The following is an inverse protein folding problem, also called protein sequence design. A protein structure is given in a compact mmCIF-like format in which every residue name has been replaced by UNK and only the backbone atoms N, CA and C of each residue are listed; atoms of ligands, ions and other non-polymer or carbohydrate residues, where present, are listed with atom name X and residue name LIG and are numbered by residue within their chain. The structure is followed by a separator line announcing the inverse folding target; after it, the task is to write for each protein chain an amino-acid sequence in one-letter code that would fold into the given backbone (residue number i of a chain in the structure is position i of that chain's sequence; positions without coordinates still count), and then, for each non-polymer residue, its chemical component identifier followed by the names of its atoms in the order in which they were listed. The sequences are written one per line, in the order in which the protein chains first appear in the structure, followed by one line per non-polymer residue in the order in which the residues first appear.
data_IF_637730056775
#
_entry.id   IF_637730056775
#
_cell.length_a   1.000
_cell.length_b   1.000
_cell.length_c   1.000
_cell.angle_alpha   90.00
_cell.angle_beta   90.00
_cell.angle_gamma   90.00
#
_symmetry.space_group_name_H-M   'P 1'
#
loop_
_entity.id
_entity.type
_entity.pdbx_description
1 polymer ?
#
# COMPACT_ATOMS: atom_id res chain seq x y z
N UNK A 1 -11.34 -27.31 12.97
CA UNK A 1 -10.69 -26.84 12.18
C UNK A 1 -11.62 -25.67 11.14
N UNK A 2 -11.54 -24.24 11.13
CA UNK A 2 -12.45 -23.28 10.90
C UNK A 2 -12.10 -23.56 9.18
N UNK A 3 -13.42 -24.12 8.55
CA UNK A 3 -13.26 -24.71 7.06
C UNK A 3 -13.65 -23.18 6.22
N UNK A 4 -12.68 -22.11 6.12
CA UNK A 4 -13.46 -21.37 5.75
C UNK A 4 -12.93 -21.00 4.21
N UNK A 5 -14.46 -21.60 3.28
CA UNK A 5 -14.54 -21.35 2.01
C UNK A 5 -14.65 -19.65 1.65
N UNK A 6 -13.59 -18.72 1.53
CA UNK A 6 -12.93 -17.94 1.30
C UNK A 6 -11.61 -17.28 0.41
N UNK A 7 -12.09 -16.81 -0.64
CA UNK A 7 -10.95 -16.84 -1.69
C UNK A 7 -10.41 -15.55 -1.90
N UNK A 8 -9.14 -15.09 -2.04
CA UNK A 8 -8.52 -13.85 -2.31
C UNK A 8 -9.58 -12.87 -3.20
N UNK A 9 -9.38 -11.76 -2.61
CA UNK A 9 -10.97 -10.76 -3.46
C UNK A 9 -12.52 -10.85 -2.36
N UNK A 10 -12.75 -11.56 -1.54
CA UNK A 10 -13.82 -11.60 -0.71
C UNK A 10 -14.06 -10.68 0.29
N UNK A 11 -15.31 -9.75 0.00
CA UNK A 11 -15.39 -8.88 0.98
C UNK A 11 -15.96 -8.84 2.31
N UNK A 12 -16.01 -8.64 3.36
CA UNK A 12 -17.03 -9.13 5.02
C UNK A 12 -16.68 -7.70 5.15
N UNK A 13 -18.25 -8.12 6.19
CA UNK A 13 -18.39 -6.86 7.08
C UNK A 13 -17.67 -7.12 8.44
N UNK A 14 -17.30 -6.45 9.28
CA UNK A 14 -16.95 -6.45 10.77
C UNK A 14 -17.64 -8.11 11.53
N UNK A 15 -18.58 -7.91 11.69
CA UNK A 15 -19.59 -8.74 12.29
C UNK A 15 -19.25 -9.99 11.43
N UNK A 16 -19.29 -10.45 10.05
CA UNK A 16 -18.82 -11.35 9.28
C UNK A 16 -18.03 -11.78 9.12
N UNK A 17 -16.74 -10.95 9.62
CA UNK A 17 -15.43 -11.72 9.99
C UNK A 17 -15.45 -11.98 11.00
N UNK A 18 -15.96 -11.37 12.13
CA UNK A 18 -15.80 -11.62 13.64
C UNK A 18 -16.22 -12.93 13.91
N UNK A 19 -17.86 -13.39 13.24
CA UNK A 19 -18.07 -14.34 13.37
C UNK A 19 -17.24 -16.02 12.63
N UNK A 20 -17.21 -15.74 11.42
CA UNK A 20 -16.48 -16.48 10.43
C UNK A 20 -15.03 -16.75 10.98
N UNK A 21 -14.31 -16.15 11.63
CA UNK A 21 -12.84 -16.48 12.54
C UNK A 21 -13.14 -16.70 14.05
N UNK A 22 -14.20 -16.32 14.32
CA UNK A 22 -14.57 -16.33 16.37
C UNK A 22 -13.03 -15.69 16.69
N UNK A 23 -13.51 -14.12 17.03
CA UNK A 23 -12.36 -13.22 16.66
C UNK A 23 -13.37 -11.96 17.27
N UNK A 24 -12.35 -11.22 18.20
CA UNK A 24 -12.77 -9.52 18.13
C UNK A 24 -13.15 -8.84 17.39
N UNK A 25 -14.15 -8.46 17.31
CA UNK A 25 -14.58 -7.02 16.44
C UNK A 25 -13.79 -5.83 16.54
N UNK A 26 -12.84 -6.07 17.49
CA UNK A 26 -12.10 -4.33 17.87
C UNK A 26 -10.29 -5.09 17.58
N UNK A 27 -9.50 -4.00 16.86
CA UNK A 27 -8.24 -3.94 17.16
C UNK A 27 -7.91 -4.11 15.89
N UNK A 28 -6.21 -4.08 15.34
CA UNK A 28 -5.45 -4.63 14.39
C UNK A 28 -5.44 -5.76 14.05
N UNK A 29 -5.00 -6.47 15.29
CA UNK A 29 -4.57 -7.86 15.60
C UNK A 29 -5.72 -8.85 16.72
N UNK A 30 -6.70 -9.38 15.69
CA UNK A 30 -7.38 -10.00 16.62
C UNK A 30 -7.52 -11.93 16.85
N UNK A 31 -6.62 -12.51 17.54
CA UNK A 31 -6.71 -13.87 17.86
C UNK A 31 -8.12 -14.75 18.25
N UNK A 32 -8.20 -15.68 17.59
CA UNK A 32 -8.96 -16.89 17.87
C UNK A 32 -8.13 -18.00 18.44
N UNK A 33 -7.97 -18.21 19.93
CA UNK A 33 -8.03 -19.42 20.33
C UNK A 33 -8.43 -20.74 20.08
N UNK A 34 -9.94 -20.56 19.97
CA UNK A 34 -10.89 -21.94 19.44
C UNK A 34 -9.78 -22.24 18.17
N UNK A 35 -9.65 -21.37 16.78
CA UNK A 35 -9.27 -21.96 15.60
C UNK A 35 -8.07 -21.57 15.65
N UNK A 36 -7.05 -21.59 16.43
CA UNK A 36 -5.81 -20.77 16.17
C UNK A 36 -5.25 -20.13 15.37
N UNK A 37 -5.93 -19.17 14.99
CA UNK A 37 -5.79 -18.28 13.81
C UNK A 37 -5.80 -16.83 14.49
N UNK A 38 -4.69 -16.08 13.98
CA UNK A 38 -4.50 -14.81 13.69
C UNK A 38 -5.14 -13.97 13.14
N UNK A 39 -6.08 -13.09 12.69
CA UNK A 39 -6.37 -12.14 12.45
C UNK A 39 -5.74 -10.91 12.26
N UNK A 40 -4.91 -10.72 10.96
CA UNK A 40 -4.37 -9.34 10.92
C UNK A 40 -5.19 -8.76 10.06
N UNK A 41 -5.53 -7.12 10.05
CA UNK A 41 -5.89 -6.19 9.71
C UNK A 41 -5.35 -4.60 9.32
N UNK A 42 -5.23 -4.44 8.33
CA UNK A 42 -4.78 -3.31 8.00
C UNK A 42 -5.28 -2.42 7.26
N UNK A 43 -4.72 -0.90 7.48
CA UNK A 43 -5.64 -0.06 6.97
C UNK A 43 -5.25 0.52 6.36
N UNK A 44 -5.90 1.14 4.87
CA UNK A 44 -5.63 1.85 3.92
C UNK A 44 -5.84 3.39 4.32
N UNK A 45 -7.32 3.93 5.05
CA UNK A 45 -7.06 4.98 5.19
C UNK A 45 -7.35 5.52 6.59
N UNK A 46 -6.84 6.88 7.26
CA UNK A 46 -7.10 7.20 8.53
C UNK A 46 -6.15 6.60 9.74
N UNK A 47 -5.48 6.44 8.94
CA UNK A 47 -4.01 5.65 9.95
C UNK A 47 -2.91 6.80 9.47
N UNK A 48 -2.71 7.61 10.17
CA UNK A 48 -1.30 9.07 10.27
C UNK A 48 -0.07 7.88 10.20
N UNK A 49 0.05 6.60 10.37
CA UNK A 49 1.34 5.52 10.02
C UNK A 49 0.66 4.15 9.06
N UNK A 50 0.64 4.22 8.32
CA UNK A 50 -0.10 3.06 7.50
C UNK A 50 0.91 1.31 7.79
N UNK A 51 0.35 0.66 7.48
CA UNK A 51 1.54 -0.45 7.27
C UNK A 51 2.22 -0.32 5.89
N UNK A 52 3.41 -0.54 5.80
CA UNK A 52 4.05 -0.84 4.87
C UNK A 52 4.21 -1.77 4.19
N UNK A 53 3.47 -2.07 2.34
CA UNK A 53 3.77 -2.68 1.61
C UNK A 53 5.16 -2.56 0.51
N UNK A 54 5.88 -3.64 0.09
CA UNK A 54 6.76 -4.19 -0.92
C UNK A 54 6.65 -5.34 -2.00
N UNK A 55 5.89 -4.81 -2.80
CA UNK A 55 5.05 -6.25 -3.57
C UNK A 55 4.05 -7.20 -2.49
N UNK A 56 4.80 -8.77 -1.77
CA UNK A 56 3.64 -9.06 -1.73
C UNK A 56 4.04 -9.33 -0.39
N UNK A 57 5.06 -8.26 0.02
CA UNK A 57 5.37 -8.26 1.69
C UNK A 57 4.91 -7.13 2.10
N UNK A 58 4.72 -7.41 3.52
CA UNK A 58 3.53 -6.47 4.52
C UNK A 58 5.25 -6.30 5.68
N UNK A 59 5.13 -4.96 5.94
CA UNK A 59 5.74 -4.42 7.39
C UNK A 59 4.82 -4.14 7.98
N UNK A 60 4.14 -4.68 8.84
CA UNK A 60 2.71 -4.67 10.05
C UNK A 60 3.21 -4.17 10.94
N UNK A 61 2.89 -3.04 11.76
CA UNK A 61 3.03 -2.26 12.72
C UNK A 61 2.04 -2.99 13.74
N UNK A 62 2.96 -3.54 14.90
CA UNK A 62 2.22 -3.71 16.01
C UNK A 62 1.40 -3.21 16.87
N UNK A 63 0.77 -3.59 17.95
CA UNK A 63 -0.25 -3.10 18.46
C UNK A 63 0.27 -1.72 19.84
N UNK A 64 -0.20 -1.05 19.94
CA UNK A 64 0.04 0.23 20.64
C UNK A 64 0.13 1.53 20.52
N UNK A 65 -1.01 1.95 20.78
CA UNK A 65 -1.66 3.24 20.25
C UNK A 65 -1.14 4.56 20.59
N UNK A 66 -0.48 4.71 21.96
CA UNK A 66 -0.28 5.73 22.68
C UNK A 66 1.41 5.23 23.21
N UNK A 67 2.34 6.22 23.29
CA UNK A 67 3.33 5.58 23.62
C UNK A 67 4.43 4.72 23.16
N UNK A 68 5.38 4.51 23.37
CA UNK A 68 6.22 3.37 23.35
C UNK A 68 5.46 1.87 23.12
N UNK A 69 5.60 1.31 21.90
CA UNK A 69 4.90 -0.05 22.03
C UNK A 69 6.49 -1.19 22.17
N UNK A 70 5.72 -2.11 22.86
CA UNK A 70 6.19 -3.23 23.45
C UNK A 70 5.56 -4.53 22.65
N UNK A 71 7.19 -5.21 22.62
CA UNK A 71 7.10 -6.70 21.98
C UNK A 71 5.93 -7.65 22.86
N UNK A 72 5.80 -7.62 23.84
CA UNK A 72 5.02 -8.40 25.04
C UNK A 72 3.79 -7.65 24.96
N UNK A 73 3.01 -6.63 24.29
CA UNK A 73 2.04 -6.03 24.66
C UNK A 73 0.88 -6.95 23.80
N UNK A 74 0.01 -7.71 24.51
CA UNK A 74 -1.12 -7.87 23.73
C UNK A 74 -0.70 -9.66 22.59
N UNK A 75 -1.59 -8.94 21.22
CA UNK A 75 -0.82 -9.84 20.13
C UNK A 75 0.26 -9.79 19.51
N UNK A 76 0.90 -8.66 20.59
CA UNK A 76 2.51 -9.11 19.37
C UNK A 76 2.89 -9.53 19.99
N UNK A 77 3.32 -10.23 21.44
CA UNK A 77 3.94 -11.37 22.19
C UNK A 77 3.57 -12.69 20.68
N UNK A 78 2.55 -12.71 20.93
CA UNK A 78 2.08 -13.74 20.03
C UNK A 78 2.59 -14.01 18.64
N UNK A 79 1.67 -12.77 17.86
CA UNK A 79 3.03 -12.85 16.24
C UNK A 79 4.79 -12.88 16.74
N UNK A 80 4.49 -12.20 17.27
CA UNK A 80 6.48 -12.17 17.74
C UNK A 80 7.07 -14.00 18.05
N UNK A 81 6.02 -14.67 19.17
CA UNK A 81 6.30 -16.16 19.15
C UNK A 81 6.14 -17.09 17.69
N UNK A 82 5.35 -16.72 16.92
CA UNK A 82 5.03 -17.35 15.94
C UNK A 82 6.40 -17.63 14.73
N UNK A 83 7.41 -16.13 14.90
CA UNK A 83 8.18 -16.25 14.23
C UNK A 83 9.25 -17.15 14.66
N UNK A 84 9.11 -17.25 16.03
CA UNK A 84 10.89 -17.73 16.69
C UNK A 84 10.35 -19.62 16.75
N UNK A 85 9.39 -20.12 16.82
CA UNK A 85 8.83 -21.32 17.03
C UNK A 85 8.07 -21.81 16.06
N UNK A 86 9.37 -22.90 15.25
CA UNK A 86 8.66 -23.76 14.17
C UNK A 86 7.90 -24.55 14.85
N UNK A 87 7.25 -25.03 15.79
CA UNK A 87 6.18 -25.93 16.14
C UNK A 87 5.28 -25.22 16.64
N UNK A 88 4.69 -23.71 16.58
CA UNK A 88 3.93 -23.05 16.22
C UNK A 88 3.29 -22.88 15.26
N UNK A 89 1.66 -23.79 15.19
CA UNK A 89 0.58 -23.69 13.92
C UNK A 89 -0.04 -22.90 13.35
N UNK A 90 -0.13 -21.76 14.45
CA UNK A 90 -1.22 -20.85 14.73
C UNK A 90 -1.12 -19.94 13.05
N UNK A 91 -2.45 -19.98 12.67
CA UNK A 91 -2.51 -19.41 11.00
C UNK A 91 -2.77 -17.84 10.72
N UNK A 92 -1.99 -17.54 10.11
CA UNK A 92 -2.17 -15.72 9.64
C UNK A 92 -2.85 -15.62 8.68
N UNK A 93 -3.25 -14.72 8.64
CA UNK A 93 -4.91 -14.13 7.45
C UNK A 93 -4.71 -12.59 7.77
N UNK A 94 -4.80 -12.23 6.41
CA UNK A 94 -4.98 -10.68 6.25
C UNK A 94 -5.88 -10.44 5.77
N UNK A 95 -6.36 -9.47 6.36
CA UNK A 95 -7.53 -8.63 5.74
C UNK A 95 -6.74 -6.61 5.35
N UNK A 96 -7.39 -6.04 4.67
CA UNK A 96 -7.67 -5.08 4.36
C UNK A 96 -8.94 -4.25 4.76
N UNK A 97 -9.00 -3.23 5.75
CA UNK A 97 -10.59 -2.56 6.08
C UNK A 97 -10.41 -1.29 4.94
N UNK A 98 -11.05 -1.42 4.42
CA UNK A 98 -11.65 -0.44 3.47
C UNK A 98 -12.22 0.89 4.40
N UNK A 99 -12.46 2.18 3.27
CA UNK A 99 -13.25 3.04 3.97
C UNK A 99 -14.50 3.33 4.29
N UNK A 100 -15.15 2.00 3.16
CA UNK A 100 -16.38 1.54 3.71
C UNK A 100 -16.86 0.81 4.79
N UNK A 101 -15.88 0.61 5.56
CA UNK A 101 -15.66 -0.21 6.98
C UNK A 101 -16.45 -1.61 6.12
N UNK A 102 -15.56 -2.16 5.42
CA UNK A 102 -15.23 -3.94 5.07
C UNK A 102 -14.02 -4.05 4.69
N UNK A 103 -13.87 -5.31 4.94
CA UNK A 103 -12.57 -5.92 5.24
C UNK A 103 -12.75 -6.84 4.10
N UNK A 104 -11.52 -6.78 3.11
CA UNK A 104 -11.01 -7.43 1.94
C UNK A 104 -9.85 -8.28 2.37
N UNK A 105 -10.46 -9.57 2.29
CA UNK A 105 -9.41 -10.67 2.21
C UNK A 105 -8.37 -10.89 1.50
N UNK A 106 -7.01 -11.18 2.28
CA UNK A 106 -5.93 -10.95 0.95
C UNK A 106 -5.21 -12.41 1.48
N UNK A 107 -6.07 -13.40 1.80
CA UNK A 107 -5.33 -14.92 2.02
C UNK A 107 -4.40 -15.28 3.35
N UNK A 108 -3.63 -16.11 2.95
CA UNK A 108 -2.77 -16.22 4.53
C UNK A 108 -1.30 -15.81 3.79
N UNK A 109 -0.98 -15.22 4.98
CA UNK A 109 0.54 -14.03 5.55
C UNK A 109 1.38 -15.70 6.05
N UNK A 110 2.52 -15.40 6.18
CA UNK A 110 3.71 -15.92 6.92
C UNK A 110 4.54 -14.49 7.73
N UNK A 111 5.13 -14.72 8.69
CA UNK A 111 7.01 -14.22 9.06
C UNK A 111 8.11 -14.59 7.58
N UNK A 112 8.65 -13.37 7.86
CA UNK A 112 9.32 -13.70 6.78
C UNK A 112 10.68 -12.75 7.39
N UNK A 113 11.02 -12.08 8.75
CA UNK A 113 12.14 -11.76 9.28
C UNK A 113 11.77 -11.31 10.64
N UNK A 114 12.66 -10.74 11.58
CA UNK A 114 13.05 -10.71 12.65
C UNK A 114 11.91 -9.66 13.05
N UNK A 115 11.12 -9.76 13.97
CA UNK A 115 10.58 -8.21 14.86
C UNK A 115 11.15 -7.45 14.85
N UNK A 116 11.40 -6.10 14.52
CA UNK A 116 12.21 -4.79 15.01
C UNK A 116 11.88 -3.71 14.97
N UNK A 117 12.51 -2.79 15.99
CA UNK A 117 11.66 -1.63 16.29
C UNK A 117 12.05 -0.23 15.52
N UNK A 118 11.15 1.14 15.36
CA UNK A 118 12.20 1.78 14.90
C UNK A 118 11.04 2.90 15.43
N UNK A 119 11.92 4.26 15.31
CA UNK A 119 11.38 5.66 15.92
C UNK A 119 10.84 5.87 14.89
N UNK A 120 8.81 6.50 15.10
CA UNK A 120 8.23 7.56 14.33
C UNK A 120 7.84 8.24 14.64
N UNK A 121 7.51 9.55 14.43
CA UNK A 121 7.42 11.27 14.57
C UNK A 121 5.72 10.52 14.88
N UNK A 122 5.49 10.58 16.27
CA UNK A 122 4.09 10.81 16.82
C UNK A 122 3.58 12.11 16.72
N UNK A 123 4.03 13.21 16.75
CA UNK A 123 3.63 14.51 16.71
C UNK A 123 4.53 15.41 15.62
N UNK A 124 4.77 16.61 15.44
CA UNK A 124 5.68 17.51 14.88
C UNK A 124 6.98 17.09 15.59
N UNK A 125 6.70 17.31 17.07
CA UNK A 125 7.93 17.60 17.98
C UNK A 125 8.12 16.28 18.90
N UNK A 126 7.38 15.07 18.77
CA UNK A 126 7.53 14.04 19.56
C UNK A 126 7.52 12.46 19.02
N UNK A 127 8.97 11.90 18.87
CA UNK A 127 8.68 10.46 18.48
C UNK A 127 8.19 9.45 19.65
N UNK A 128 7.74 8.37 18.80
CA UNK A 128 7.61 6.68 19.90
C UNK A 128 8.34 6.05 18.87
N UNK A 129 8.67 4.90 19.67
CA UNK A 129 9.34 3.39 19.32
C UNK A 129 8.17 2.94 19.03
N UNK A 130 8.22 2.46 17.87
CA UNK A 130 6.85 1.43 17.25
C UNK A 130 7.88 -0.14 16.99
N UNK A 131 6.94 -1.29 17.00
CA UNK A 131 7.46 -2.45 16.79
C UNK A 131 6.92 -2.94 15.21
N UNK A 132 7.97 -3.10 14.43
CA UNK A 132 7.59 -3.70 12.87
C UNK A 132 7.84 -5.14 12.86
N UNK A 133 6.30 -5.97 12.48
CA UNK A 133 6.25 -7.48 11.69
C UNK A 133 6.69 -7.22 10.26
N UNK A 134 7.84 -8.17 9.88
CA UNK A 134 8.12 -8.44 8.43
C UNK A 134 7.21 -9.87 8.04
N UNK A 135 6.17 -9.34 7.45
CA UNK A 135 5.41 -10.92 6.78
C UNK A 135 5.08 -10.66 4.81
N UNK A 136 5.35 -11.95 4.53
CA UNK A 136 4.87 -12.66 2.97
C UNK A 136 3.25 -12.50 2.82
N UNK A 137 2.80 -12.28 2.09
CA UNK A 137 1.67 -13.00 1.66
C UNK A 137 1.62 -14.09 -0.04
N UNK A 138 1.35 -15.15 0.85
CA UNK A 138 1.88 -16.52 -0.19
C UNK A 138 1.19 -16.43 -1.48
N UNK A 139 0.26 -16.29 -1.72
CA UNK A 139 -0.36 -15.90 -2.98
C UNK A 139 -1.23 -14.53 -4.13
N UNK A 140 0.18 -13.62 -3.65
CA UNK A 140 -0.22 -12.05 -4.02
C UNK A 140 0.04 -11.65 -5.53
N UNK A 141 0.45 -12.64 -6.01
CA UNK A 141 1.10 -12.83 -7.49
C UNK A 141 0.21 -12.31 -8.83
N UNK A 142 -0.86 -12.41 -8.66
CA UNK A 142 -1.86 -12.43 -9.52
C UNK A 142 -3.03 -10.87 -9.23
N UNK A 143 -2.90 -9.93 -8.15
CA UNK A 143 -3.67 -9.36 -7.61
C UNK A 143 -3.12 -8.29 -7.12
N UNK A 144 -1.92 -7.57 -7.25
CA UNK A 144 -1.41 -6.67 -6.56
C UNK A 144 -1.73 -5.42 -7.19
N UNK A 145 -1.78 -5.08 -8.74
CA UNK A 145 -2.17 -3.76 -9.35
C UNK A 145 -3.49 -3.44 -9.18
N UNK A 146 -4.48 -4.56 -9.52
CA UNK A 146 -5.54 -4.44 -9.41
C UNK A 146 -6.50 -4.14 -8.08
N UNK A 147 -6.06 -4.88 -7.28
CA UNK A 147 -6.35 -4.89 -5.70
C UNK A 147 -5.95 -3.64 -5.03
N UNK A 148 -4.75 -2.86 -5.01
CA UNK A 148 -3.92 -1.53 -4.79
C UNK A 148 -4.92 -0.29 -5.40
N UNK A 149 -4.99 -0.48 -6.59
CA UNK A 149 -5.84 0.70 -7.25
C UNK A 149 -7.67 0.71 -6.77
N UNK A 150 -8.43 -0.89 -6.71
CA UNK A 150 -9.44 -1.23 -6.23
C UNK A 150 -9.49 -0.62 -4.98
N UNK A 151 -8.35 -1.16 -3.91
CA UNK A 151 -9.52 -0.46 -2.25
C UNK A 151 -8.50 0.94 -1.98
N UNK A 152 -7.48 1.42 -2.60
CA UNK A 152 -7.53 2.63 -2.31
C UNK A 152 -8.86 3.18 -3.10
N UNK A 153 -10.24 3.95 -2.01
CA UNK A 153 -11.32 4.24 -2.92
C UNK A 153 -11.14 5.69 -3.70
N UNK A 154 -10.60 5.33 -4.88
CA UNK A 154 -10.68 6.59 -5.63
C UNK A 154 -11.54 7.68 -5.91
N UNK A 155 -13.13 7.06 -5.24
CA UNK A 155 -14.18 7.80 -5.01
C UNK A 155 -13.75 9.09 -4.47
N UNK A 156 -13.14 8.44 -2.74
CA UNK A 156 -12.97 9.96 -2.16
C UNK A 156 -11.61 10.63 -2.03
N UNK A 157 -11.13 10.63 -3.24
CA UNK A 157 -10.00 11.67 -4.24
C UNK A 157 -11.01 12.60 -5.35
N UNK A 158 -12.06 12.38 -5.68
CA UNK A 158 -12.91 12.00 -6.65
C UNK A 158 -13.34 13.56 -6.32
N UNK A 159 -13.89 13.79 -5.39
CA UNK A 159 -14.40 14.51 -4.96
C UNK A 159 -13.58 16.04 -3.94
N UNK A 160 -12.37 15.63 -3.94
CA UNK A 160 -11.42 17.07 -3.58
C UNK A 160 -11.21 17.67 -4.68
N UNK A 161 -10.74 19.10 -4.37
CA UNK A 161 -9.98 19.96 -4.70
C UNK A 161 -9.23 20.13 -5.29
N UNK A 162 -8.45 19.81 -6.93
CA UNK A 162 -7.09 19.36 -7.20
C UNK A 162 -6.24 20.07 -6.24
N UNK A 163 -6.25 21.36 -6.30
CA UNK A 163 -5.02 21.97 -5.65
C UNK A 163 -5.21 21.63 -3.83
N UNK A 164 -6.42 20.54 -3.92
CA UNK A 164 -5.68 20.49 -2.18
C UNK A 164 -5.01 19.13 -2.31
N UNK A 165 -5.05 18.07 -3.42
CA UNK A 165 -4.53 16.91 -3.36
C UNK A 165 -2.85 17.56 -4.25
N UNK A 166 -2.40 18.34 -4.73
CA UNK A 166 -1.55 18.76 -5.28
C UNK A 166 -0.75 19.40 -3.62
N UNK A 167 -1.27 20.40 -2.68
CA UNK A 167 -0.61 20.57 -1.78
C UNK A 167 0.23 19.79 -1.05
N UNK A 168 -1.16 18.56 -0.98
CA UNK A 168 -0.76 17.32 -0.22
C UNK A 168 0.47 16.18 -1.15
N UNK A 169 0.69 16.34 -1.85
CA UNK A 169 1.72 15.50 -2.54
C UNK A 169 3.05 17.24 -2.77
N UNK A 170 2.65 18.32 -2.75
CA UNK A 170 4.06 18.98 -2.36
C UNK A 170 4.35 18.81 -1.32
N UNK A 171 3.57 18.96 -0.34
CA UNK A 171 3.77 18.39 1.17
C UNK A 171 4.75 17.18 1.76
N UNK A 172 4.36 16.55 0.75
CA UNK A 172 4.61 14.70 1.45
C UNK A 172 6.64 14.63 0.56
N UNK A 173 6.46 15.43 -0.89
CA UNK A 173 7.65 15.45 -1.38
C UNK A 173 8.67 16.10 -0.98
N UNK A 174 8.32 17.42 -0.26
CA UNK A 174 8.85 18.14 0.89
C UNK A 174 9.64 17.46 1.82
N UNK A 175 8.96 16.45 2.35
CA UNK A 175 9.32 15.58 3.85
C UNK A 175 9.70 14.32 3.41
N UNK A 176 9.73 14.03 1.86
CA UNK A 176 10.78 12.41 1.35
C UNK A 176 11.78 13.18 1.17
N UNK A 177 11.81 14.68 0.54
CA UNK A 177 13.18 15.02 0.29
C UNK A 177 14.21 15.49 1.36
N UNK A 178 13.50 15.75 2.63
CA UNK A 178 14.16 16.24 3.75
C UNK A 178 14.90 15.22 4.57
N UNK A 179 14.30 13.81 4.43
CA UNK A 179 14.95 12.50 4.95
C UNK A 179 16.26 12.04 4.69
N UNK A 180 17.08 12.42 3.16
CA UNK A 180 18.15 12.26 2.99
C UNK A 180 19.39 12.37 3.40
N UNK A 181 19.32 13.56 4.66
CA UNK A 181 20.45 13.83 5.61
C UNK A 181 20.59 13.15 6.67
N UNK A 182 19.78 12.11 6.96
CA UNK A 182 20.55 11.00 8.17
C UNK A 182 20.36 9.65 8.07
N UNK A 183 21.73 8.95 8.06
CA UNK A 183 22.06 7.32 8.09
C UNK A 183 21.65 6.27 7.10
N UNK A 184 22.69 5.86 6.12
CA UNK A 184 22.82 4.96 4.97
C UNK A 184 22.18 3.44 5.79
N UNK A 185 21.17 2.64 5.10
CA UNK A 185 21.34 1.96 5.39
C UNK A 185 19.66 0.81 5.03
N UNK A 186 19.60 0.56 4.31
CA UNK A 186 17.79 0.15 3.34
C UNK A 186 17.08 1.42 2.79
N UNK A 187 17.30 1.58 1.58
CA UNK A 187 16.58 2.34 0.83
C UNK A 187 14.88 2.01 1.11
N UNK A 188 14.16 2.97 1.76
CA UNK A 188 12.49 2.27 1.86
C UNK A 188 12.20 3.26 0.84
N UNK A 189 10.95 2.97 -0.15
CA UNK A 189 10.28 3.36 -1.03
C UNK A 189 8.87 3.28 -0.34
N UNK A 190 8.08 4.62 -0.27
CA UNK A 190 6.55 4.75 -0.13
C UNK A 190 5.70 5.30 -1.41
N UNK A 191 4.91 4.71 -1.66
CA UNK A 191 4.27 4.62 -2.67
C UNK A 191 3.12 5.99 -2.50
N UNK A 192 2.64 7.07 -2.75
CA UNK A 192 1.75 7.79 -2.49
C UNK A 192 0.49 7.90 -3.33
N UNK A 193 -0.87 7.79 -2.68
CA UNK A 193 -2.32 7.42 -3.44
C UNK A 193 -2.35 9.04 -4.26
N UNK A 194 -1.96 9.73 -4.09
CA UNK A 194 -2.36 11.16 -4.53
C UNK A 194 -1.62 11.00 -6.02
N UNK A 195 -0.16 10.56 -6.10
CA UNK A 195 0.51 10.66 -7.58
C UNK A 195 0.01 9.43 -8.22
N UNK A 196 -0.07 8.32 -7.76
CA UNK A 196 -1.22 7.36 -8.58
C UNK A 196 -2.18 7.83 -9.29
N UNK A 197 -3.07 8.83 -8.26
CA UNK A 197 -4.36 9.44 -8.72
C UNK A 197 -4.32 10.45 -9.83
N UNK A 198 -3.80 11.28 -9.48
CA UNK A 198 -2.77 12.45 -10.74
C UNK A 198 -2.08 12.06 -11.95
N UNK A 199 -1.70 10.63 -11.50
CA UNK A 199 -1.27 10.77 -13.01
C UNK A 199 -1.88 9.57 -13.91
N UNK A 200 -3.49 8.67 -13.37
CA UNK A 200 -4.04 8.44 -14.36
C UNK A 200 -5.52 9.76 -14.54
N UNK A 201 -5.62 10.60 -13.69
CA UNK A 201 -6.42 12.02 -14.21
C UNK A 201 -5.59 12.36 -15.48
N UNK A 202 -4.17 12.78 -15.15
CA UNK A 202 -3.47 13.37 -15.94
C UNK A 202 -3.68 13.15 -17.86
N UNK A 203 -3.81 11.76 -17.66
CA UNK A 203 -3.61 10.27 -19.12
C UNK A 203 -5.23 10.74 -19.69
N UNK A 204 -5.97 11.37 -19.01
CA UNK A 204 -7.63 11.05 -19.46
C UNK A 204 -7.64 10.11 -19.91
N UNK A 205 -7.75 8.82 -19.48
CA UNK A 205 -7.91 7.65 -20.42
C UNK A 205 -7.18 7.40 -21.08
N UNK A 206 -6.06 7.89 -21.79
CA UNK A 206 -5.15 7.59 -22.76
C UNK A 206 -4.04 6.60 -22.09
N UNK A 207 -3.05 5.67 -22.79
CA UNK A 207 -1.97 4.75 -22.39
C UNK A 207 -0.82 6.46 -22.48
N UNK A 208 0.23 6.42 -21.19
CA UNK A 208 0.94 7.19 -22.12
C UNK A 208 2.18 6.55 -23.00
N UNK A 209 1.94 5.12 -22.91
CA UNK A 209 3.03 4.64 -23.94
C UNK A 209 2.88 4.94 -25.44
N UNK A 210 1.47 3.63 -25.35
CA UNK A 210 0.98 3.38 -26.77
C UNK A 210 -0.47 4.19 -27.29
N UNK A 211 -0.55 5.20 -26.61
CA UNK A 211 -1.28 6.75 -26.78
C UNK A 211 -2.59 5.70 -27.62
N UNK A 212 -2.80 4.83 -26.80
CA UNK A 212 -4.45 4.04 -27.29
C UNK A 212 -5.24 4.83 -25.94
N UNK A 213 -6.55 4.29 -26.42
CA UNK A 213 -7.51 5.06 -25.26
C UNK A 213 -7.59 3.28 -24.42
N UNK A 214 -7.32 3.54 -22.82
CA UNK A 214 -7.84 2.45 -22.05
C UNK A 214 -8.61 1.48 -22.58
N UNK A 215 -8.14 0.06 -22.48
CA UNK A 215 -8.90 -1.45 -23.33
C UNK A 215 -10.10 -1.33 -22.82
N UNK A 216 -9.94 -0.87 -21.09
CA UNK A 216 -11.94 -0.91 -21.05
C UNK A 216 -12.13 0.10 -19.60
N UNK A 217 -13.75 0.00 -19.14
CA UNK A 217 -13.41 1.01 -18.15
C UNK A 217 -13.81 0.29 -16.60
N UNK A 218 -13.66 0.84 -15.35
CA UNK A 218 -13.75 0.18 -14.25
C UNK A 218 -15.03 0.24 -14.19
N UNK A 219 -15.45 -0.19 -12.83
CA UNK A 219 -16.91 -0.64 -12.47
C UNK A 219 -17.88 0.66 -11.83
N UNK A 220 -16.99 2.23 -12.00
CA UNK A 220 -17.61 3.02 -11.74
C UNK A 220 -17.26 4.27 -13.22
N UNK A 221 -17.87 3.58 -14.38
CA UNK A 221 -17.20 3.98 -15.76
C UNK A 221 -15.88 4.75 -15.62
N UNK A 222 -15.11 4.45 -14.99
CA UNK A 222 -13.27 5.32 -15.36
C UNK A 222 -12.67 4.61 -16.38
N UNK A 223 -11.66 5.16 -17.37
CA UNK A 223 -11.00 4.17 -17.97
C UNK A 223 -9.93 3.66 -17.23
N UNK A 224 -9.96 2.77 -17.51
CA UNK A 224 -8.83 1.78 -16.81
C UNK A 224 -7.63 1.94 -16.80
N UNK A 225 -6.47 2.67 -16.44
CA UNK A 225 -5.38 2.60 -16.64
C UNK A 225 -4.83 2.31 -14.96
N UNK A 226 -2.97 1.64 -15.24
CA UNK A 226 -2.51 1.37 -13.97
C UNK A 226 -1.48 2.12 -13.84
N UNK A 227 -0.93 3.13 -12.64
CA UNK A 227 0.13 3.95 -12.71
C UNK A 227 1.46 2.86 -12.29
N UNK A 228 2.78 3.47 -12.95
CA UNK A 228 3.81 2.59 -13.61
C UNK A 228 4.93 3.78 -13.00
N UNK A 229 6.35 3.17 -11.84
CA UNK A 229 7.02 4.05 -11.56
C UNK A 229 8.17 3.87 -13.09
N UNK A 230 8.72 4.42 -13.62
CA UNK A 230 9.55 4.67 -15.22
C UNK A 230 10.97 3.84 -14.32
N UNK A 231 11.40 4.82 -13.30
CA UNK A 231 12.64 4.23 -12.67
C UNK A 231 11.88 3.60 -11.79
N UNK A 232 11.98 2.11 -11.73
CA UNK A 232 11.46 1.56 -10.50
C UNK A 232 11.50 1.71 -8.99
N UNK A 233 10.74 2.04 -8.46
CA UNK A 233 10.97 2.09 -6.89
C UNK A 233 12.43 1.07 -5.94
N UNK A 234 12.39 0.04 -6.96
CA UNK A 234 13.82 -0.80 -6.33
C UNK A 234 14.82 -0.91 -6.79
N UNK A 235 15.02 -0.08 -7.61
CA UNK A 235 16.08 0.44 -8.52
C UNK A 235 16.79 1.72 -7.98
N UNK A 236 16.10 2.39 -7.42
CA UNK A 236 16.71 3.87 -6.94
C UNK A 236 15.42 4.81 -7.06
N UNK A 237 14.49 4.63 -8.04
CA UNK A 237 13.25 5.47 -8.12
C UNK A 237 12.67 5.96 -7.11
N UNK A 238 12.12 7.55 -7.26
CA UNK A 238 11.60 8.51 -6.67
C UNK A 238 10.25 8.04 -6.65
N UNK A 239 9.16 7.85 -5.76
CA UNK A 239 7.68 8.11 -6.08
C UNK A 239 7.25 9.52 -5.95
N UNK A 240 7.31 10.40 -7.35
CA UNK A 240 7.42 11.35 -7.44
C UNK A 240 6.55 11.81 -9.18
N UNK A 241 5.71 12.59 -9.33
CA UNK A 241 5.16 12.66 -10.76
C UNK A 241 6.02 12.92 -11.80
N UNK A 242 7.14 13.16 -11.66
CA UNK A 242 8.29 13.28 -12.51
C UNK A 242 8.57 11.60 -13.13
N UNK A 243 8.32 10.72 -11.96
CA UNK A 243 8.86 8.94 -12.20
C UNK A 243 7.41 8.60 -12.58
N UNK A 244 6.34 9.21 -12.32
CA UNK A 244 5.18 8.03 -12.23
C UNK A 244 4.48 8.74 -13.60
N UNK A 245 3.85 7.28 -14.49
CA UNK A 245 2.86 7.55 -15.73
C UNK A 245 1.90 6.26 -15.30
N UNK A 246 0.81 6.47 -16.45
CA UNK A 246 -0.28 5.71 -16.47
C UNK A 246 -0.08 4.98 -17.57
N UNK A 247 -0.04 3.72 -17.83
CA UNK A 247 -0.30 2.76 -18.53
C UNK A 247 -1.69 1.88 -19.32
N UNK A 248 -2.02 1.46 -19.97
CA UNK A 248 -3.02 0.49 -20.41
C UNK A 248 -2.19 -0.86 -20.01
N UNK A 249 -2.85 -2.11 -19.27
CA UNK A 249 -2.44 -3.20 -18.44
C UNK A 249 -1.55 -3.86 -19.80
N UNK A 250 -1.52 -4.12 -21.04
CA UNK A 250 -0.49 -4.60 -21.98
C UNK A 250 0.54 -3.92 -21.62
N UNK A 251 0.61 -2.77 -22.01
CA UNK A 251 1.63 -1.60 -21.77
C UNK A 251 2.57 -1.63 -20.81
N UNK A 252 1.97 -2.11 -19.48
CA UNK A 252 2.15 -2.22 -17.87
C UNK A 252 2.95 -3.08 -18.11
N UNK A 253 2.27 -4.41 -18.20
CA UNK A 253 3.15 -5.51 -18.01
C UNK A 253 4.29 -5.77 -19.42
N UNK A 254 4.24 -5.12 -20.19
CA UNK A 254 5.41 -4.90 -21.28
C UNK A 254 6.36 -4.11 -20.94
N UNK A 255 6.22 -3.19 -20.06
CA UNK A 255 7.58 -2.65 -19.02
C UNK A 255 7.84 -3.41 -18.24
N UNK A 256 7.58 -4.08 -17.37
CA UNK A 256 7.84 -5.13 -16.18
C UNK A 256 8.51 -6.51 -16.89
N UNK A 257 8.42 -6.66 -18.36
CA UNK A 257 9.34 -8.01 -19.02
C UNK A 257 10.17 -7.33 -19.95
N UNK A 258 10.16 -6.39 -20.69
CA UNK A 258 11.06 -6.31 -22.03
C UNK A 258 11.76 -4.93 -21.34
N UNK A 259 11.19 -4.22 -20.90
CA UNK A 259 12.10 -2.79 -19.96
C UNK A 259 13.29 -1.88 -21.34
N UNK A 260 12.43 -1.69 -22.50
CA UNK A 260 12.74 -1.21 -23.92
C UNK A 260 13.47 0.65 -23.46
N UNK A 261 14.66 0.73 -23.48
CA UNK A 261 15.45 2.32 -23.52
C UNK A 261 14.62 2.58 -24.25
N UNK A 262 13.98 2.62 -25.10
CA UNK A 262 13.33 3.69 -26.18
C UNK A 262 12.00 3.61 -25.75
N UNK A 263 11.41 2.78 -25.28
CA UNK A 263 10.12 3.29 -24.44
C UNK A 263 9.88 3.94 -22.94
N UNK A 264 11.33 3.35 -22.04
CA UNK A 264 11.91 4.08 -20.69
C UNK A 264 12.00 5.78 -20.81
N UNK A 265 12.79 6.07 -22.40
CA UNK A 265 13.20 7.30 -22.68
C UNK A 265 11.75 8.05 -23.12
N UNK A 266 10.64 7.72 -23.53
CA UNK A 266 9.37 7.84 -24.13
C UNK A 266 8.63 8.31 -22.54
N UNK A 267 8.62 7.61 -21.80
CA UNK A 267 7.76 7.53 -20.62
C UNK A 267 8.47 8.83 -19.80
N UNK A 268 9.56 8.68 -19.76
CA UNK A 268 10.53 9.76 -18.93
C UNK A 268 10.50 11.77 -19.47
N UNK A 269 9.73 11.56 -20.83
CA UNK A 269 9.48 13.08 -20.90
C UNK A 269 7.90 12.99 -20.65
N UNK A 270 7.31 12.15 -21.39
CA UNK A 270 5.77 12.26 -20.53
C UNK A 270 5.59 12.72 -19.21
N UNK A 271 6.57 12.03 -18.14
CA UNK A 271 5.95 12.24 -16.73
C UNK A 271 6.54 13.99 -16.75
N UNK A 272 8.17 14.09 -17.38
CA UNK A 272 8.56 15.78 -16.99
C UNK A 272 7.20 16.59 -17.49
N UNK A 273 6.74 16.32 -18.62
CA UNK A 273 5.25 17.11 -19.08
C UNK A 273 4.20 17.44 -18.10
N UNK A 274 3.95 16.04 -17.86
CA UNK A 274 2.79 16.20 -16.15
C UNK A 274 3.67 16.74 -15.07
N UNK A 275 5.01 16.67 -14.72
CA UNK A 275 5.27 17.22 -13.52
C UNK A 275 5.61 18.84 -13.64
N UNK A 276 5.52 19.22 -14.53
CA UNK A 276 5.38 20.88 -15.55
C UNK A 276 4.18 21.26 -15.54
N UNK A 277 3.17 20.44 -15.78
CA UNK A 277 1.87 20.83 -15.40
C UNK A 277 1.48 21.38 -14.71
N UNK A 278 1.72 20.75 -13.63
CA UNK A 278 1.34 20.55 -12.05
C UNK A 278 2.21 21.14 -11.61
N UNK A 279 3.45 21.55 -11.38
CA UNK A 279 4.34 22.53 -10.76
C UNK A 279 4.83 23.83 -11.41
N UNK A 280 4.82 24.09 -12.43
CA UNK A 280 5.36 25.09 -13.41
C UNK A 280 4.45 26.03 -13.53
N UNK A 281 3.02 26.30 -13.09
CA UNK A 281 2.32 27.33 -13.39
C UNK A 281 2.36 27.84 -11.67
N UNK A 282 3.43 28.72 -11.67
CA UNK A 282 3.12 29.56 -10.21
C UNK A 282 4.42 30.86 -10.46
N UNK A 283 4.37 30.81 -11.90
CA UNK A 283 5.60 31.98 -11.71
C UNK A 283 4.84 33.08 -12.61
N UNK A 284 4.04 34.08 -12.35
CA UNK A 284 3.71 35.37 -12.58
C UNK A 284 2.78 35.66 -11.11
#
# INVERSE_FOLDING_TARGET
MCNVNLKIGDFLSNSELSKKFTVSTEGGMRFSTENNILVLITKIHDNPYPDRWEGNKLYYIGMGRKGDQSIDFQSNKKLNSIYYTEKITTKLVLFINTDQNKYLYCGEVKTIGRPYFKYQYFTKNEKRKIIIFPLIVKNLTSISSQFFDSTINIKSYKNKKEDTLIKNIDTYQKNYDNKNYVNAKEKKYYRNPYIAYISKKYAKGICQLCQKAAPFQDKDGNPYLESHHIEWLSRGGKDRLDNVIALCPNCHKKMHIIDDKKDVKLLQQKSLEMYKHYFSINNI
#
